data_IF_821175483185
#
_entry.id   IF_821175483185
#
_cell.length_a   1.000
_cell.length_b   1.000
_cell.length_c   1.000
_cell.angle_alpha   90.00
_cell.angle_beta   90.00
_cell.angle_gamma   90.00
#
_symmetry.space_group_name_H-M   'P 1'
#
loop_
_entity.id
_entity.type
_entity.pdbx_description
1 polymer ?
#
# COMPACT_ATOMS: atom_id res chain seq x y z
N UNK A 1 -15.81 34.22 26.24
CA UNK A 1 -15.64 33.06 25.38
C UNK A 1 -16.84 32.47 24.56
N UNK A 2 -18.21 32.85 24.96
CA UNK A 2 -19.55 33.33 23.94
C UNK A 2 -19.77 34.85 23.36
N UNK A 3 -18.52 35.68 24.26
CA UNK A 3 -18.96 37.16 23.52
C UNK A 3 -19.13 37.03 21.77
N UNK A 4 -18.23 36.50 21.25
CA UNK A 4 -18.31 36.45 19.40
C UNK A 4 -19.87 35.86 19.03
N UNK A 5 -20.13 34.87 19.66
CA UNK A 5 -21.68 34.53 19.33
C UNK A 5 -22.52 35.67 19.95
N UNK A 6 -22.71 35.89 20.94
CA UNK A 6 -23.79 36.85 21.26
C UNK A 6 -23.47 38.25 21.00
N UNK A 7 -22.72 38.78 20.14
CA UNK A 7 -22.90 39.66 19.32
C UNK A 7 -23.15 40.00 17.73
N UNK A 8 -23.38 38.60 17.56
CA UNK A 8 -24.19 38.42 16.16
C UNK A 8 -25.45 38.86 16.14
N UNK A 9 -26.45 38.59 17.00
CA UNK A 9 -27.57 39.02 16.92
C UNK A 9 -27.77 40.95 16.77
N UNK A 10 -26.83 41.40 17.70
CA UNK A 10 -26.43 42.90 17.28
C UNK A 10 -26.29 43.46 16.64
N UNK A 11 -25.25 42.69 15.65
CA UNK A 11 -24.75 42.94 14.72
C UNK A 11 -26.09 42.92 13.30
N UNK A 12 -26.72 41.33 13.75
CA UNK A 12 -27.84 41.62 12.63
C UNK A 12 -28.94 42.69 13.09
N UNK A 13 -29.31 43.02 13.91
CA UNK A 13 -30.32 44.17 13.85
C UNK A 13 -29.78 45.67 13.65
N UNK A 14 -28.33 45.48 13.88
CA UNK A 14 -27.63 46.95 13.70
C UNK A 14 -27.91 47.31 12.09
N UNK A 15 -26.86 46.18 11.36
CA UNK A 15 -26.98 45.96 9.83
C UNK A 15 -28.48 46.08 8.90
N UNK A 16 -29.64 45.61 9.22
CA UNK A 16 -30.54 45.27 9.24
C UNK A 16 -31.36 46.31 8.06
N UNK A 17 -31.51 47.71 8.56
CA UNK A 17 -31.90 48.72 7.41
C UNK A 17 -31.31 49.01 6.44
N UNK A 18 -29.91 49.02 6.32
CA UNK A 18 -28.69 49.66 5.43
C UNK A 18 -28.32 48.37 4.63
N UNK A 19 -28.13 47.19 5.14
CA UNK A 19 -27.22 46.07 4.41
C UNK A 19 -27.93 45.09 5.24
N UNK A 20 -28.92 44.50 4.33
CA UNK A 20 -29.98 43.12 4.54
C UNK A 20 -29.33 41.98 4.48
N UNK A 21 -27.95 41.81 3.69
CA UNK A 21 -27.25 40.72 3.47
C UNK A 21 -26.70 40.16 4.65
N UNK A 22 -25.55 41.51 5.32
CA UNK A 22 -24.76 41.27 6.27
C UNK A 22 -25.61 40.99 7.48
N UNK A 23 -27.15 41.53 7.73
CA UNK A 23 -27.79 41.22 8.66
C UNK A 23 -28.68 39.04 8.69
N UNK A 24 -28.63 39.26 7.50
CA UNK A 24 -28.97 37.96 6.91
C UNK A 24 -27.36 37.02 7.46
N UNK A 25 -26.13 37.20 7.22
CA UNK A 25 -25.25 36.39 7.58
C UNK A 25 -24.76 36.62 9.24
N UNK A 26 -25.02 37.79 9.94
CA UNK A 26 -24.80 37.30 11.19
C UNK A 26 -26.10 36.69 12.23
N UNK A 27 -27.48 36.43 11.49
CA UNK A 27 -28.29 35.35 11.53
C UNK A 27 -27.76 34.43 11.53
N UNK A 28 -27.62 34.11 10.35
CA UNK A 28 -27.11 32.79 9.78
C UNK A 28 -26.22 32.14 11.04
N UNK A 29 -25.07 33.00 11.40
CA UNK A 29 -23.80 32.66 12.20
C UNK A 29 -24.18 32.55 13.74
N UNK A 30 -25.59 33.10 14.38
CA UNK A 30 -26.36 32.73 15.33
C UNK A 30 -27.23 31.62 15.32
N UNK A 31 -27.34 31.30 14.35
CA UNK A 31 -27.93 29.84 14.14
C UNK A 31 -27.02 28.87 14.44
N UNK A 32 -25.94 28.89 13.81
CA UNK A 32 -24.66 27.89 13.83
C UNK A 32 -24.23 27.88 15.00
N UNK A 33 -24.06 29.45 15.62
CA UNK A 33 -23.60 28.95 17.38
C UNK A 33 -24.46 28.40 17.90
N UNK A 34 -25.45 28.37 18.17
CA UNK A 34 -26.51 27.67 18.74
C UNK A 34 -26.29 26.45 18.41
N UNK A 35 -26.94 25.50 17.38
CA UNK A 35 -26.33 24.39 16.92
C UNK A 35 -24.94 24.21 17.62
N UNK A 36 -24.15 24.40 17.60
CA UNK A 36 -22.85 24.29 18.52
C UNK A 36 -22.93 24.58 19.74
N UNK A 37 -23.84 25.05 20.61
CA UNK A 37 -24.08 24.90 22.10
C UNK A 37 -24.89 23.37 22.48
N UNK A 38 -25.93 23.02 21.45
CA UNK A 38 -26.81 21.95 21.54
C UNK A 38 -26.31 20.91 21.55
N UNK A 39 -25.20 20.76 20.58
CA UNK A 39 -24.83 19.36 19.90
C UNK A 39 -23.89 18.60 21.14
N UNK A 40 -24.01 17.33 21.43
CA UNK A 40 -23.08 16.81 22.06
C UNK A 40 -21.44 16.71 21.79
N UNK A 41 -21.58 16.17 20.58
CA UNK A 41 -19.73 15.75 20.39
C UNK A 41 -18.65 16.34 20.39
N UNK A 42 -18.79 17.66 19.90
CA UNK A 42 -17.71 18.38 20.57
C UNK A 42 -17.25 19.34 21.30
N UNK A 43 -16.53 19.04 22.32
CA UNK A 43 -16.94 19.94 23.47
C UNK A 43 -16.27 21.08 23.25
N UNK A 44 -15.28 21.27 22.34
CA UNK A 44 -14.77 22.66 21.95
C UNK A 44 -15.68 23.52 21.35
N UNK A 45 -16.70 23.09 19.96
CA UNK A 45 -17.60 24.21 19.73
C UNK A 45 -18.78 24.74 20.69
N UNK A 46 -18.95 23.37 21.46
CA UNK A 46 -20.16 24.17 23.36
C UNK A 46 -19.43 25.19 23.91
N UNK A 47 -17.95 25.03 24.15
CA UNK A 47 -17.41 26.08 24.98
C UNK A 47 -16.67 27.11 24.14
N UNK A 48 -16.94 27.06 23.03
CA UNK A 48 -16.28 28.75 22.15
C UNK A 48 -17.27 28.20 20.84
N UNK A 49 -18.36 28.82 20.68
CA UNK A 49 -19.49 28.24 19.79
C UNK A 49 -18.82 29.44 18.44
N UNK A 50 -19.02 29.37 17.41
CA UNK A 50 -18.39 30.03 15.76
C UNK A 50 -16.85 29.88 15.90
N UNK A 51 -16.36 30.41 16.76
CA UNK A 51 -14.96 30.56 17.43
C UNK A 51 -13.91 29.27 17.12
N UNK A 52 -14.39 28.25 17.90
CA UNK A 52 -14.01 26.85 17.79
C UNK A 52 -13.98 26.36 16.34
N UNK A 53 -14.89 26.73 15.63
CA UNK A 53 -14.81 26.31 14.17
C UNK A 53 -13.08 26.69 13.37
N UNK A 54 -12.80 27.71 13.76
CA UNK A 54 -11.25 28.22 13.49
C UNK A 54 -10.24 27.26 13.48
N UNK A 55 -10.60 26.52 15.15
CA UNK A 55 -9.50 25.60 15.01
C UNK A 55 -9.63 24.28 14.58
N UNK A 56 -10.59 23.94 13.75
CA UNK A 56 -11.35 22.92 12.71
C UNK A 56 -10.67 22.69 11.65
N UNK A 57 -10.96 24.09 10.95
CA UNK A 57 -10.81 24.78 9.93
C UNK A 57 -9.00 24.56 10.21
N UNK A 58 -8.16 25.42 10.86
CA UNK A 58 -6.47 25.23 10.86
C UNK A 58 -6.48 23.60 11.11
N UNK A 59 -6.72 22.96 11.73
CA UNK A 59 -6.38 21.36 11.56
C UNK A 59 -6.88 20.53 10.44
N UNK A 60 -8.11 20.99 9.77
CA UNK A 60 -8.29 20.84 7.83
C UNK A 60 -7.06 20.67 7.50
N UNK A 61 -6.91 22.53 7.14
CA UNK A 61 -5.54 22.63 5.94
C UNK A 61 -4.10 22.98 7.08
N UNK A 62 -3.86 21.99 8.25
CA UNK A 62 -2.53 21.71 8.82
C UNK A 62 -2.18 20.95 8.05
N UNK A 63 -2.07 19.60 6.95
CA UNK A 63 -1.44 19.09 6.87
C UNK A 63 -0.81 19.54 5.20
N UNK A 64 -1.63 20.39 4.53
CA UNK A 64 -1.06 20.73 3.25
C UNK A 64 0.24 21.82 3.67
N UNK A 65 -0.49 22.78 5.01
CA UNK A 65 0.70 23.92 5.20
C UNK A 65 2.38 23.12 5.61
N UNK A 66 1.63 22.26 6.70
CA UNK A 66 3.34 21.54 6.64
C UNK A 66 3.83 21.00 6.02
N UNK A 67 3.22 20.26 4.89
CA UNK A 67 3.80 19.35 3.95
C UNK A 67 4.62 21.06 2.78
N UNK A 68 3.51 21.76 2.24
CA UNK A 68 4.57 22.57 1.75
C UNK A 68 5.42 23.52 2.45
N UNK A 69 4.94 24.49 3.56
CA UNK A 69 5.86 25.18 4.44
C UNK A 69 6.63 25.08 5.18
N UNK A 70 6.29 24.31 5.97
CA UNK A 70 6.80 23.43 7.16
C UNK A 70 7.88 22.29 7.34
N UNK A 71 7.84 21.34 6.52
CA UNK A 71 8.56 20.25 6.51
C UNK A 71 10.37 20.08 6.04
N UNK A 72 10.79 19.59 7.04
CA UNK A 72 12.75 19.74 6.85
C UNK A 72 12.51 18.85 5.65
N UNK A 73 13.38 19.25 4.73
CA UNK A 73 13.56 18.42 3.44
C UNK A 73 14.00 17.11 3.65
N UNK A 74 14.57 16.54 4.29
CA UNK A 74 15.55 14.91 4.70
C UNK A 74 15.02 14.13 5.98
N UNK A 75 14.39 14.91 7.07
CA UNK A 75 14.11 14.57 8.15
C UNK A 75 12.72 13.92 8.41
N UNK A 76 11.34 14.12 7.55
CA UNK A 76 10.34 13.88 7.68
C UNK A 76 9.71 12.50 7.36
N UNK A 77 8.75 12.04 7.95
CA UNK A 77 8.03 10.78 7.84
C UNK A 77 7.02 10.65 7.31
N UNK A 78 6.25 9.79 6.62
CA UNK A 78 7.09 8.68 6.19
C UNK A 78 8.19 8.63 5.55
N UNK A 79 8.01 10.10 4.49
CA UNK A 79 8.43 10.18 3.04
C UNK A 79 9.51 11.66 3.64
N UNK A 80 10.51 11.93 2.85
CA UNK A 80 11.10 13.08 2.88
C UNK A 80 10.41 13.75 2.06
N UNK A 81 10.88 15.30 2.02
CA UNK A 81 10.19 16.28 0.94
C UNK A 81 11.18 15.83 -0.39
N UNK A 82 12.25 15.54 0.45
CA UNK A 82 13.13 15.14 -1.17
C UNK A 82 13.21 14.16 -1.94
N UNK A 83 12.52 13.05 -1.18
CA UNK A 83 12.10 12.06 -2.01
C UNK A 83 10.63 12.02 -2.59
N UNK A 84 9.83 13.01 -2.34
CA UNK A 84 8.73 12.82 -2.95
C UNK A 84 8.97 13.79 -4.16
N UNK A 85 9.37 14.80 -4.03
CA UNK A 85 10.21 16.09 -4.85
C UNK A 85 10.53 15.36 -6.44
N UNK A 86 11.45 14.62 -6.27
CA UNK A 86 12.06 13.18 -6.50
C UNK A 86 10.72 12.62 -7.62
N UNK A 87 10.40 12.08 -7.08
CA UNK A 87 9.00 10.94 -7.72
C UNK A 87 8.28 12.04 -8.65
N UNK A 88 7.18 12.73 -8.04
CA UNK A 88 7.04 14.02 -8.44
C UNK A 88 7.76 14.54 -9.86
N UNK A 89 8.87 15.09 -9.86
CA UNK A 89 9.81 15.33 -10.75
C UNK A 89 9.55 14.53 -11.75
N UNK A 90 10.23 13.13 -11.94
CA UNK A 90 9.99 12.16 -13.06
C UNK A 90 8.77 11.53 -13.28
N UNK A 91 7.33 11.89 -12.49
CA UNK A 91 6.59 11.68 -13.52
C UNK A 91 5.91 12.32 -14.00
N UNK A 92 6.56 14.10 -14.16
CA UNK A 92 6.29 14.64 -15.01
C UNK A 92 7.51 14.90 -15.80
N UNK A 93 8.39 13.85 -16.09
CA UNK A 93 9.57 14.67 -16.90
C UNK A 93 10.39 15.75 -16.78
N UNK A 94 10.21 16.56 -15.22
CA UNK A 94 11.18 17.57 -15.15
C UNK A 94 12.75 17.06 -14.82
N UNK A 95 13.12 18.06 -15.04
CA UNK A 95 14.66 17.98 -14.47
C UNK A 95 14.78 17.04 -12.88
N UNK A 96 15.15 16.04 -12.87
CA UNK A 96 15.73 15.52 -11.37
C UNK A 96 17.19 15.77 -10.99
N UNK A 97 18.23 16.09 -11.43
CA UNK A 97 19.34 16.70 -11.67
C UNK A 97 19.27 17.63 -10.19
N UNK A 98 20.44 17.29 -9.49
CA UNK A 98 21.23 18.10 -8.76
C UNK A 98 22.44 18.80 -8.58
N UNK A 99 22.55 20.50 -9.13
CA UNK A 99 23.58 21.20 -8.99
C UNK A 99 24.29 21.22 -7.47
N UNK A 100 25.63 21.81 -7.41
CA UNK A 100 26.20 21.72 -6.18
C UNK A 100 26.62 20.51 -5.37
N UNK A 101 25.72 19.58 -5.58
CA UNK A 101 26.64 18.03 -5.11
C UNK A 101 25.72 17.84 -4.12
N UNK A 102 26.03 16.89 -3.43
CA UNK A 102 25.22 16.09 -2.37
C UNK A 102 24.20 16.98 -1.14
N UNK A 103 23.19 16.75 -1.01
CA UNK A 103 22.01 17.05 0.16
C UNK A 103 22.65 16.82 1.41
N UNK A 104 22.98 15.31 1.55
CA UNK A 104 23.35 14.44 1.92
C UNK A 104 24.60 15.03 3.20
N UNK A 105 24.56 15.00 4.36
CA UNK A 105 26.23 14.57 4.95
C UNK A 105 26.04 13.24 4.91
N UNK A 106 27.25 12.97 4.15
CA UNK A 106 28.15 11.53 3.54
C UNK A 106 29.03 10.87 4.63
N UNK A 107 29.37 11.65 6.28
CA UNK A 107 30.18 11.41 7.20
C UNK A 107 29.03 11.07 8.25
N UNK A 108 27.79 11.02 8.04
CA UNK A 108 26.81 10.87 9.61
C UNK A 108 27.14 9.11 9.63
N UNK A 109 26.58 8.98 10.59
CA UNK A 109 26.65 7.27 10.62
C UNK A 109 25.59 6.72 10.06
N UNK A 110 24.33 7.18 10.15
CA UNK A 110 23.76 6.95 9.00
C UNK A 110 23.41 7.24 7.31
N UNK A 111 25.05 7.02 7.23
CA UNK A 111 25.24 7.64 5.59
C UNK A 111 25.33 6.32 4.83
N UNK A 112 24.33 6.04 3.89
CA UNK A 112 24.59 4.67 3.27
C UNK A 112 24.96 4.97 1.77
N UNK A 113 25.75 4.18 0.68
CA UNK A 113 26.50 4.45 -0.05
C UNK A 113 26.43 2.97 -0.94
N UNK A 114 26.64 3.29 -2.53
CA UNK A 114 27.11 2.04 -3.17
C UNK A 114 28.38 2.41 -3.92
N UNK A 115 28.84 1.12 -3.85
CA UNK A 115 30.50 1.08 -4.70
C UNK A 115 30.33 1.33 -6.01
N UNK A 116 31.08 1.91 -6.78
CA UNK A 116 31.04 2.31 -8.02
C UNK A 116 32.52 1.50 -8.90
N UNK A 117 32.49 0.93 -10.04
CA UNK A 117 33.86 0.82 -10.86
C UNK A 117 33.74 1.94 -11.53
N UNK A 118 35.23 1.98 -11.76
CA UNK A 118 36.20 2.71 -12.58
C UNK A 118 36.49 2.10 -13.74
N UNK A 119 35.43 0.94 -14.59
CA UNK A 119 35.35 0.46 -15.78
C UNK A 119 33.94 0.54 -15.92
N UNK A 120 33.06 1.46 -15.71
CA UNK A 120 31.21 1.18 -16.11
C UNK A 120 31.13 0.71 -17.41
N UNK A 121 30.05 -0.61 -16.90
CA UNK A 121 29.42 -0.76 -18.41
C UNK A 121 27.87 -0.41 -18.48
N UNK A 122 27.85 0.02 -20.20
CA UNK A 122 26.71 0.16 -20.17
C UNK A 122 25.60 -0.91 -20.16
N UNK A 123 24.58 -0.50 -19.47
CA UNK A 123 23.40 -1.39 -19.44
C UNK A 123 22.09 -1.69 -19.99
N UNK A 124 21.98 -2.42 -20.71
CA UNK A 124 20.48 -2.14 -21.61
C UNK A 124 19.51 -2.23 -20.66
N UNK A 125 18.47 -1.09 -20.21
CA UNK A 125 17.28 -1.12 -19.39
C UNK A 125 16.59 -2.37 -19.67
N UNK A 126 16.37 -2.74 -20.49
CA UNK A 126 15.48 -4.10 -21.31
C UNK A 126 16.05 -5.36 -20.78
N UNK A 127 17.68 -5.36 -20.22
CA UNK A 127 17.73 -6.42 -19.82
C UNK A 127 17.47 -6.59 -18.03
N UNK A 128 16.89 -5.65 -17.21
CA UNK A 128 16.77 -5.68 -16.43
C UNK A 128 15.28 -6.45 -15.97
N UNK A 129 15.25 -7.91 -16.00
CA UNK A 129 14.15 -8.64 -15.85
C UNK A 129 14.58 -9.72 -14.81
N UNK A 130 13.83 -10.12 -14.20
CA UNK A 130 14.51 -11.79 -13.63
C UNK A 130 12.76 -12.92 -13.86
N UNK A 131 13.48 -13.83 -14.06
CA UNK A 131 12.48 -14.84 -14.31
C UNK A 131 11.91 -15.55 -12.88
N UNK A 132 10.62 -15.74 -12.64
CA UNK A 132 9.97 -16.31 -11.65
C UNK A 132 8.96 -17.60 -12.17
N UNK A 133 9.57 -18.43 -11.21
CA UNK A 133 8.92 -19.83 -11.51
C UNK A 133 9.99 -20.90 -11.12
N UNK A 134 9.29 -21.89 -10.40
CA UNK A 134 9.93 -22.65 -10.22
C UNK A 134 10.04 -24.07 -10.85
N UNK A 135 10.45 -25.17 -10.64
CA UNK A 135 10.57 -26.94 -11.45
C UNK A 135 8.89 -26.89 -11.39
N UNK A 136 8.50 -26.61 -11.14
CA UNK A 136 6.72 -26.65 -10.99
C UNK A 136 5.92 -25.78 -11.47
N UNK A 137 6.48 -25.09 -12.40
CA UNK A 137 5.68 -23.57 -12.85
C UNK A 137 6.12 -24.16 -14.11
N UNK A 138 4.83 -24.03 -15.00
CA UNK A 138 4.81 -24.25 -16.54
C UNK A 138 5.06 -23.06 -17.32
N UNK A 139 4.41 -21.97 -16.86
CA UNK A 139 4.27 -20.71 -17.44
C UNK A 139 4.79 -19.53 -16.15
N UNK A 140 6.71 -19.85 -16.57
CA UNK A 140 7.40 -18.68 -15.73
C UNK A 140 7.30 -17.44 -16.45
N UNK A 141 7.19 -16.33 -15.14
CA UNK A 141 6.87 -15.02 -16.05
C UNK A 141 8.48 -14.05 -15.62
N UNK A 142 8.35 -13.61 -16.92
CA UNK A 142 9.33 -12.88 -16.57
C UNK A 142 9.21 -11.10 -16.20
N UNK A 143 9.35 -10.79 -15.04
CA UNK A 143 9.07 -9.48 -14.37
C UNK A 143 10.29 -8.68 -14.18
N UNK A 144 9.36 -7.10 -13.86
CA UNK A 144 10.40 -6.07 -14.05
C UNK A 144 11.60 -6.28 -12.95
N UNK A 145 12.32 -5.95 -12.63
CA UNK A 145 12.92 -5.86 -11.41
C UNK A 145 12.32 -4.74 -10.12
N UNK A 146 11.64 -3.53 -10.92
CA UNK A 146 10.95 -2.89 -9.96
C UNK A 146 9.18 -2.71 -10.33
N UNK A 147 8.52 -3.02 -9.77
CA UNK A 147 7.05 -3.15 -9.87
C UNK A 147 5.85 -2.38 -8.92
N UNK A 148 4.59 -2.60 -9.54
CA UNK A 148 3.60 -1.46 -8.70
C UNK A 148 3.26 -2.84 -7.00
N UNK A 149 3.42 -2.56 -6.81
CA UNK A 149 3.23 -2.98 -4.99
C UNK A 149 1.44 -3.31 -4.35
N UNK A 150 1.16 -4.05 -4.17
CA UNK A 150 -0.26 -4.46 -3.70
C UNK A 150 -1.05 -3.10 -3.11
N UNK A 151 -2.29 -2.83 -3.84
CA UNK A 151 -2.68 -1.78 -3.48
C UNK A 151 -4.52 -1.86 -3.85
N UNK A 152 -5.04 -2.55 -2.96
CA UNK A 152 -6.69 -2.91 -3.18
C UNK A 152 -7.83 -1.64 -4.59
N UNK A 153 -8.35 -1.82 -4.98
CA UNK A 153 -9.45 -1.52 -5.42
C UNK A 153 -10.19 -1.18 -4.06
N UNK A 154 -11.02 0.38 -3.80
CA UNK A 154 -11.79 0.68 -2.81
C UNK A 154 -10.57 1.43 -1.90
N UNK A 155 -9.24 0.75 -1.69
CA UNK A 155 -8.39 1.60 -0.95
C UNK A 155 -8.09 2.81 -2.41
N UNK A 156 -7.76 2.26 -3.29
CA UNK A 156 -7.71 3.24 -4.42
C UNK A 156 -8.72 3.61 -5.30
N UNK A 157 -8.96 4.63 -5.96
CA UNK A 157 -10.29 4.91 -7.06
C UNK A 157 -10.01 3.99 -8.01
N UNK A 158 -11.12 4.17 -8.95
CA UNK A 158 -11.11 3.38 -10.40
C UNK A 158 -10.52 4.07 -11.53
N UNK A 159 -10.13 5.21 -11.22
CA UNK A 159 -8.73 6.33 -12.08
C UNK A 159 -7.74 5.98 -11.58
N UNK A 160 -7.30 5.79 -10.28
CA UNK A 160 -6.07 5.38 -9.65
C UNK A 160 -5.96 3.93 -10.25
N UNK A 161 -6.54 3.00 -9.93
CA UNK A 161 -6.44 2.14 -10.93
C UNK A 161 -6.04 1.83 -12.41
N UNK A 162 -6.81 2.33 -13.28
CA UNK A 162 -6.32 2.48 -14.09
C UNK A 162 -5.30 3.48 -14.62
N UNK A 163 -4.66 4.37 -13.99
CA UNK A 163 -3.57 5.03 -14.34
C UNK A 163 -2.79 4.21 -13.91
N UNK A 164 -2.34 3.05 -13.10
CA UNK A 164 -1.50 2.52 -12.48
C UNK A 164 -1.56 0.92 -13.45
N UNK A 165 -2.31 0.61 -13.67
CA UNK A 165 -2.56 -0.78 -14.87
C UNK A 165 -1.96 -0.38 -16.15
N UNK A 166 -2.74 1.20 -16.79
CA UNK A 166 -2.05 1.63 -18.38
C UNK A 166 -0.18 1.95 -18.07
N UNK A 167 0.11 2.37 -17.08
CA UNK A 167 1.64 2.35 -16.68
C UNK A 167 2.05 1.20 -16.66
N UNK A 168 1.63 0.31 -15.61
CA UNK A 168 1.99 -1.44 -15.76
C UNK A 168 2.10 -1.93 -17.48
N UNK A 169 1.14 -1.62 -18.47
CA UNK A 169 1.28 -1.83 -19.62
C UNK A 169 2.25 -1.55 -20.23
N UNK A 170 2.32 -0.22 -20.47
CA UNK A 170 3.40 0.59 -21.16
C UNK A 170 4.90 0.50 -21.05
N UNK A 171 4.97 0.24 -19.07
CA UNK A 171 6.24 0.08 -18.81
C UNK A 171 6.83 -1.28 -18.89
N UNK A 172 5.66 -2.25 -19.17
CA UNK A 172 6.55 -3.90 -18.85
C UNK A 172 6.58 -4.67 -17.60
N UNK A 173 5.96 -3.76 -16.96
CA UNK A 173 5.92 -4.12 -15.37
C UNK A 173 5.10 -4.41 -14.78
N UNK A 174 4.58 -5.34 -13.48
CA UNK A 174 3.40 -5.90 -13.13
C UNK A 174 2.64 -4.84 -12.31
N UNK A 175 1.31 -5.26 -12.28
CA UNK A 175 1.04 -4.53 -10.86
C UNK A 175 -0.26 -5.74 -10.11
N UNK A 176 -0.14 -5.55 -9.21
CA UNK A 176 -0.25 -6.60 -8.05
C UNK A 176 -1.61 -5.09 -7.47
N UNK A 177 -2.42 -6.69 -7.58
CA UNK A 177 -4.09 -5.95 -7.39
C UNK A 177 -4.51 -5.62 -6.04
N UNK A 178 -3.42 -6.15 -5.06
CA UNK A 178 -4.00 -6.47 -3.59
C UNK A 178 -5.23 -7.24 -3.48
N UNK A 179 -5.28 -7.61 -2.12
CA UNK A 179 -6.19 -8.15 -1.84
C UNK A 179 -8.17 -8.15 -2.00
N UNK A 180 -8.45 -6.89 -2.46
CA UNK A 180 -9.45 -6.64 -2.89
C UNK A 180 -10.36 -7.02 -4.51
N UNK A 181 -9.57 -8.02 -4.58
CA UNK A 181 -9.76 -8.83 -5.92
C UNK A 181 -9.36 -8.22 -7.32
N UNK A 182 -9.88 -8.38 -8.55
CA UNK A 182 -9.46 -8.16 -9.47
C UNK A 182 -10.36 -7.10 -9.91
N UNK A 183 -10.51 -5.63 -9.92
CA UNK A 183 -11.72 -5.06 -10.68
C UNK A 183 -12.05 -5.18 -12.31
N UNK A 184 -12.54 -4.64 -12.30
CA UNK A 184 -12.70 -3.89 -14.40
C UNK A 184 -11.38 -3.66 -14.86
N UNK A 185 -11.57 -2.19 -13.79
CA UNK A 185 -10.14 -1.19 -13.89
C UNK A 185 -9.02 -2.04 -14.42
N UNK A 186 -8.76 -3.06 -13.33
CA UNK A 186 -7.64 -3.88 -13.61
C UNK A 186 -7.40 -4.55 -15.06
N UNK A 187 -8.33 -4.46 -15.79
CA UNK A 187 -8.74 -5.21 -17.24
C UNK A 187 -8.30 -4.50 -18.38
N UNK A 188 -8.90 -3.02 -18.04
CA UNK A 188 -8.80 -2.20 -19.37
C UNK A 188 -7.03 -2.14 -19.96
N UNK A 189 -7.03 -1.84 -19.44
CA UNK A 189 -5.15 -1.74 -20.25
C UNK A 189 -4.17 -2.85 -20.35
N UNK A 190 -5.18 -4.22 -19.69
CA UNK A 190 -4.18 -5.19 -20.24
C UNK A 190 -2.57 -5.21 -19.76
N UNK A 191 -2.45 -4.50 -18.73
CA UNK A 191 -1.41 -4.77 -17.91
C UNK A 191 -0.61 -5.81 -16.98
N UNK A 192 0.28 -6.73 -16.81
CA UNK A 192 0.30 -7.83 -16.51
C UNK A 192 -0.14 -7.65 -14.99
N UNK A 193 -0.84 -8.62 -14.01
CA UNK A 193 -1.33 -8.66 -13.03
C UNK A 193 -0.49 -10.22 -12.29
N UNK A 194 -0.28 -9.44 -10.65
CA UNK A 194 -0.15 -10.31 -9.75
C UNK A 194 -1.94 -10.20 -9.16
N UNK A 195 -2.44 -11.62 -9.46
CA UNK A 195 -3.05 -11.19 -8.76
C UNK A 195 -2.90 -11.83 -6.48
N UNK A 196 -3.47 -10.90 -5.90
CA UNK A 196 -3.43 -10.89 -4.28
C UNK A 196 -4.28 -11.62 -3.82
N UNK A 197 -4.79 -13.06 -3.29
CA UNK A 197 -5.46 -13.30 -2.30
C UNK A 197 -5.10 -13.14 -0.81
N UNK A 198 -5.72 -12.86 -0.37
CA UNK A 198 -5.95 -12.21 0.98
C UNK A 198 -6.78 -13.53 1.99
N UNK A 199 -7.05 -13.05 2.94
CA UNK A 199 -7.49 -14.04 4.10
C UNK A 199 -9.15 -14.39 3.92
N UNK A 200 -9.47 -13.13 3.24
CA UNK A 200 -11.40 -12.73 2.65
C UNK A 200 -11.75 -13.60 1.52
N UNK A 201 -10.74 -13.93 0.98
CA UNK A 201 -10.66 -14.72 -0.48
C UNK A 201 -11.65 -13.80 -1.64
N UNK A 202 -11.40 -12.42 -1.44
CA UNK A 202 -11.76 -11.97 -2.29
C UNK A 202 -12.23 -12.01 -3.73
N UNK A 203 -12.77 -12.22 -4.82
CA UNK A 203 -12.90 -12.78 -6.38
C UNK A 203 -13.17 -14.24 -6.24
N UNK A 204 -12.45 -15.31 -5.56
CA UNK A 204 -12.65 -16.50 -5.40
C UNK A 204 -13.42 -17.18 -4.24
N UNK A 205 -14.59 -16.72 -3.73
CA UNK A 205 -15.19 -16.94 -2.27
C UNK A 205 -16.27 -17.42 -3.03
N UNK A 206 -17.09 -18.38 -2.25
CA UNK A 206 -18.79 -18.44 -2.50
C UNK A 206 -19.31 -17.38 -1.76
N UNK A 207 -20.94 -18.05 -1.90
CA UNK A 207 -22.11 -17.02 -1.12
C UNK A 207 -21.93 -16.87 0.02
N UNK A 208 -21.07 -17.78 0.96
CA UNK A 208 -20.96 -18.23 2.22
C UNK A 208 -19.41 -17.32 2.83
N UNK A 209 -18.72 -16.95 1.43
CA UNK A 209 -17.62 -16.11 2.25
C UNK A 209 -16.61 -17.49 1.97
N UNK A 210 -16.56 -18.83 1.63
CA UNK A 210 -15.53 -19.75 1.73
C UNK A 210 -15.15 -19.81 0.58
N UNK A 211 -13.59 -20.42 0.28
CA UNK A 211 -12.62 -20.54 -0.89
C UNK A 211 -13.38 -21.44 -2.32
N UNK A 212 -13.33 -20.97 -3.20
CA UNK A 212 -13.82 -21.64 -4.22
C UNK A 212 -12.90 -21.46 -5.36
N UNK A 213 -12.79 -23.10 -5.19
CA UNK A 213 -11.61 -23.64 -6.66
C UNK A 213 -12.01 -23.10 -7.74
N UNK A 214 -13.38 -23.30 -8.00
CA UNK A 214 -13.58 -23.21 -9.73
C UNK A 214 -13.50 -21.75 -9.87
N UNK A 215 -14.06 -20.34 -8.81
CA UNK A 215 -14.01 -19.10 -8.94
C UNK A 215 -12.13 -19.01 -9.05
N UNK A 216 -11.43 -19.86 -8.41
CA UNK A 216 -9.60 -19.05 -8.79
C UNK A 216 -9.13 -19.46 -10.35
N UNK A 217 -10.01 -20.71 -10.10
CA UNK A 217 -9.62 -21.13 -11.89
C UNK A 217 -10.20 -20.37 -12.57
N UNK A 218 -11.25 -19.57 -12.39
CA UNK A 218 -11.70 -19.04 -13.77
C UNK A 218 -10.64 -17.36 -13.80
N UNK A 219 -10.75 -16.28 -12.73
CA UNK A 219 -10.10 -15.46 -12.59
C UNK A 219 -8.11 -15.79 -12.74
N UNK A 220 -7.54 -17.16 -12.15
CA UNK A 220 -6.39 -17.38 -11.93
C UNK A 220 -5.73 -17.81 -13.62
N UNK A 221 -6.74 -18.23 -14.61
CA UNK A 221 -6.39 -18.82 -16.14
C UNK A 221 -6.33 -17.75 -16.88
N UNK A 222 -6.60 -16.74 -16.33
CA UNK A 222 -6.79 -15.42 -17.63
C UNK A 222 -5.29 -15.05 -17.89
N UNK A 223 -5.51 -14.39 -19.28
CA UNK A 223 -4.15 -14.31 -19.79
C UNK A 223 -2.81 -13.22 -19.26
N UNK A 224 -4.01 -12.27 -18.31
CA UNK A 224 -3.64 -11.19 -17.39
C UNK A 224 -2.70 -11.60 -16.55
N UNK A 225 -3.12 -12.44 -16.01
CA UNK A 225 -2.87 -12.42 -14.25
C UNK A 225 -0.99 -13.87 -14.72
N UNK A 226 -0.13 -13.49 -14.27
CA UNK A 226 0.85 -13.63 -14.29
C UNK A 226 1.38 -14.72 -13.24
N UNK A 227 0.84 -14.15 -12.02
CA UNK A 227 1.55 -14.57 -11.10
C UNK A 227 0.20 -14.41 -10.28
N UNK A 228 0.47 -15.35 -8.53
CA UNK A 228 -0.52 -15.47 -7.60
C UNK A 228 0.10 -14.99 -6.29
N UNK A 229 -0.17 -13.89 -6.14
CA UNK A 229 0.15 -13.82 -4.27
C UNK A 229 -1.20 -14.30 -2.77
N UNK A 230 -0.34 -15.06 -2.15
CA UNK A 230 -0.96 -15.11 -1.04
C UNK A 230 -0.40 -14.31 -0.19
N UNK A 231 -1.42 -13.65 0.53
CA UNK A 231 -1.12 -13.13 1.57
C UNK A 231 -1.38 -13.32 2.88
N UNK A 232 -0.28 -13.15 3.42
CA UNK A 232 -0.49 -13.79 5.20
C UNK A 232 -0.42 -12.52 5.79
N UNK A 233 0.35 -11.93 5.62
CA UNK A 233 0.57 -10.50 6.12
C UNK A 233 1.03 -9.07 5.17
N UNK A 234 1.13 -8.02 6.15
CA UNK A 234 1.78 -6.97 5.57
C UNK A 234 2.24 -5.89 6.26
N UNK A 235 3.05 -5.56 6.08
CA UNK A 235 3.90 -4.29 6.94
C UNK A 235 2.59 -3.41 7.63
N UNK A 236 2.95 -2.18 8.40
CA UNK A 236 2.23 -1.28 8.99
C UNK A 236 1.13 -2.37 9.75
N UNK A 237 0.27 -3.12 9.47
CA UNK A 237 -0.48 -4.39 10.48
C UNK A 237 -0.50 -5.58 10.20
N UNK A 238 0.67 -6.06 10.45
CA UNK A 238 1.14 -7.96 10.66
C UNK A 238 0.19 -8.19 11.76
N UNK A 239 -0.88 -9.58 11.19
CA UNK A 239 -1.76 -10.20 12.45
C UNK A 239 -2.94 -9.47 12.31
N UNK A 240 -3.21 -7.94 11.57
CA UNK A 240 -4.54 -7.56 11.73
C UNK A 240 -5.53 -8.03 10.15
N UNK A 241 -6.47 -7.92 10.26
CA UNK A 241 -7.01 -8.79 9.23
C UNK A 241 -7.20 -7.22 7.96
N UNK A 242 -7.41 -6.95 7.28
CA UNK A 242 -8.19 -6.04 6.17
C UNK A 242 -9.86 -5.53 6.56
N UNK A 243 -9.95 -4.45 6.45
CA UNK A 243 -10.81 -3.06 6.68
C UNK A 243 -10.92 -2.33 6.14
N UNK A 244 -12.35 -2.37 5.30
CA UNK A 244 -13.04 -1.33 4.70
C UNK A 244 -14.22 -0.92 4.84
N UNK A 245 -14.10 0.63 5.71
CA UNK A 245 -15.74 1.22 6.54
C UNK A 245 -16.52 1.04 5.31
N UNK A 246 -18.08 0.46 5.91
CA UNK A 246 -19.12 0.42 4.81
C UNK A 246 -19.00 1.90 4.11
N UNK A 247 -18.66 3.15 4.72
CA UNK A 247 -19.18 4.24 4.13
C UNK A 247 -18.25 4.27 2.42
N UNK A 248 -17.34 3.41 2.66
CA UNK A 248 -16.19 3.29 1.20
C UNK A 248 -16.52 2.16 0.17
N UNK A 249 -17.60 0.90 0.65
CA UNK A 249 -17.98 -0.23 -0.07
C UNK A 249 -19.54 0.20 -1.22
N UNK A 250 -19.04 0.79 -1.77
CA UNK A 250 -19.93 1.28 -3.01
C UNK A 250 -20.48 0.03 -3.56
N UNK A 251 -21.18 0.43 -4.71
CA UNK A 251 -22.03 -0.92 -5.23
C UNK A 251 -20.96 -1.81 -6.06
N UNK A 252 -20.35 -1.03 -6.95
CA UNK A 252 -18.82 -1.67 -8.01
C UNK A 252 -17.85 -2.18 -6.58
N UNK A 253 -17.39 -1.64 -5.11
CA UNK A 253 -16.57 -2.34 -4.57
C UNK A 253 -17.48 -3.62 -4.02
N UNK A 254 -18.30 -3.82 -4.31
CA UNK A 254 -19.23 -4.54 -3.19
C UNK A 254 -19.06 -5.77 -4.37
N UNK A 255 -19.86 -5.54 -5.91
CA UNK A 255 -19.57 -6.18 -6.56
C UNK A 255 -18.26 -7.17 -7.32
N UNK A 256 -16.99 -6.11 -6.63
CA UNK A 256 -15.51 -6.90 -7.40
C UNK A 256 -15.36 -7.38 -6.04
N UNK A 257 -15.93 -7.58 -5.13
CA UNK A 257 -15.17 -7.97 -3.51
C UNK A 257 -16.39 -9.28 -3.19
N UNK A 258 -17.34 -9.50 -3.80
CA UNK A 258 -18.77 -10.34 -3.50
C UNK A 258 -19.14 -10.06 -2.01
N UNK A 259 -19.50 -9.06 -1.88
CA UNK A 259 -20.09 -8.28 -0.60
C UNK A 259 -20.77 -7.30 -0.06
N UNK A 260 -21.76 -7.63 0.51
CA UNK A 260 -23.02 -6.94 1.10
C UNK A 260 -22.07 -4.82 0.79
N UNK A 261 -23.38 -4.49 -0.26
CA UNK A 261 -23.22 -3.09 -0.35
C UNK A 261 -23.66 -1.92 1.17
N UNK A 262 -22.30 -0.79 1.50
CA UNK A 262 -22.52 -0.16 3.06
C UNK A 262 -22.83 -1.23 4.12
N UNK A 263 -21.75 -2.15 4.20
CA UNK A 263 -21.29 -2.42 5.06
C UNK A 263 -19.82 -2.97 5.41
N UNK A 264 -19.69 -2.89 6.90
CA UNK A 264 -17.66 -3.04 6.86
C UNK A 264 -17.68 -4.67 6.23
N UNK A 265 -16.73 -4.15 5.14
CA UNK A 265 -15.73 -5.45 4.79
C UNK A 265 -14.20 -5.52 5.84
N UNK A 266 -14.20 -6.27 6.04
CA UNK A 266 -13.50 -7.17 7.02
C UNK A 266 -12.47 -7.91 6.61
N UNK A 267 -11.57 -8.65 6.80
CA UNK A 267 -10.97 -9.77 6.47
C UNK A 267 -10.38 -10.18 7.47
N UNK A 268 -10.63 -11.97 7.69
CA UNK A 268 -10.48 -12.63 8.87
C UNK A 268 -9.00 -11.75 9.01
N UNK A 269 -8.40 -12.53 10.22
CA UNK A 269 -6.94 -11.96 10.93
C UNK A 269 -5.93 -13.07 9.87
N UNK A 270 -6.64 -14.57 9.46
CA UNK A 270 -5.79 -15.24 8.96
C UNK A 270 -7.03 -16.57 8.11
N UNK A 271 -6.20 -17.06 6.95
CA UNK A 271 -6.55 -17.95 5.82
C UNK A 271 -7.38 -19.43 6.73
N UNK A 272 -8.58 -19.63 6.32
CA UNK A 272 -9.30 -21.06 6.92
C UNK A 272 -9.11 -21.96 6.10
N UNK A 273 -8.18 -21.58 4.45
CA UNK A 273 -7.44 -22.88 4.11
C UNK A 273 -6.40 -23.93 4.37
N UNK A 274 -6.12 -23.17 5.56
CA UNK A 274 -4.97 -23.62 5.92
C UNK A 274 -4.41 -22.85 7.57
N UNK A 275 -3.78 -23.74 8.44
CA UNK A 275 -3.52 -23.42 9.98
C UNK A 275 -1.88 -23.26 10.13
N UNK A 276 -1.19 -24.29 9.15
CA UNK A 276 0.12 -24.64 9.36
C UNK A 276 1.29 -24.75 8.39
N UNK A 277 2.40 -24.67 8.41
CA UNK A 277 3.06 -24.39 7.05
C UNK A 277 2.94 -25.62 6.05
N UNK A 278 2.44 -26.67 6.85
CA UNK A 278 2.35 -28.13 5.29
C UNK A 278 1.45 -27.75 4.64
N UNK A 279 0.28 -27.34 5.39
CA UNK A 279 -0.87 -26.66 4.94
C UNK A 279 -0.85 -25.47 3.58
N UNK A 280 0.19 -24.39 4.22
CA UNK A 280 0.15 -23.42 3.02
C UNK A 280 0.84 -24.10 2.51
N UNK A 281 1.89 -24.77 2.56
CA UNK A 281 2.37 -25.53 0.98
C UNK A 281 1.31 -25.89 -0.07
N UNK A 282 0.88 -27.08 0.66
CA UNK A 282 0.12 -27.55 -0.32
C UNK A 282 -1.30 -27.03 -0.66
N UNK A 283 -1.37 -25.64 0.07
CA UNK A 283 -2.71 -24.86 -1.00
C UNK A 283 -2.01 -24.33 -1.84
N UNK A 284 -0.32 -23.70 -2.13
CA UNK A 284 0.42 -23.01 -2.99
C UNK A 284 0.28 -24.34 -3.91
N UNK A 285 0.60 -25.23 -3.70
CA UNK A 285 0.67 -26.39 -5.26
C UNK A 285 -1.02 -26.13 -6.03
N UNK A 286 -1.82 -26.09 -4.76
CA UNK A 286 -3.33 -26.65 -5.40
C UNK A 286 -3.43 -25.20 -6.45
N UNK A 287 -3.41 -23.87 -5.68
CA UNK A 287 -3.25 -23.00 -6.54
C UNK A 287 -2.37 -22.85 -7.74
N UNK A 288 -1.26 -23.35 -7.97
CA UNK A 288 -0.57 -23.26 -9.11
C UNK A 288 -1.13 -24.59 -9.82
N UNK A 289 -2.02 -25.50 -9.51
CA UNK A 289 -2.69 -26.63 -10.04
C UNK A 289 -3.94 -25.27 -11.25
N UNK A 290 -4.88 -24.98 -10.25
CA UNK A 290 -5.88 -24.37 -10.75
C UNK A 290 -5.39 -23.51 -11.46
N UNK A 291 -4.14 -22.55 -11.72
CA UNK A 291 -3.79 -21.94 -12.39
C UNK A 291 -3.48 -21.89 -13.59
N UNK A 292 -3.63 -23.06 -14.02
CA UNK A 292 -3.13 -24.30 -14.79
C UNK A 292 -0.96 -24.12 -15.15
N UNK A 293 -0.48 -23.75 -14.03
CA UNK A 293 0.95 -23.75 -13.26
C UNK A 293 1.26 -22.26 -13.76
N UNK A 294 0.79 -21.51 -13.31
CA UNK A 294 1.39 -20.19 -13.09
C UNK A 294 2.45 -19.85 -12.04
N UNK A 295 3.23 -19.14 -11.94
CA UNK A 295 4.07 -19.16 -10.70
C UNK A 295 3.10 -18.94 -9.48
N UNK A 296 2.85 -19.33 -7.96
CA UNK A 296 2.37 -19.10 -6.77
C UNK A 296 3.82 -19.33 -5.98
N UNK A 297 3.27 -17.89 -4.69
CA UNK A 297 4.61 -17.57 -4.25
C UNK A 297 3.16 -17.02 -2.92
N UNK A 298 3.91 -16.25 -1.61
CA UNK A 298 3.36 -15.60 -0.77
C UNK A 298 4.05 -14.43 -0.58
N UNK A 299 2.88 -13.66 0.17
CA UNK A 299 3.49 -12.07 0.93
C UNK A 299 3.24 -12.17 2.25
N UNK A 300 4.97 -11.84 3.29
CA UNK A 300 4.74 -11.41 4.79
C UNK A 300 5.14 -10.65 5.00
N UNK A 301 4.76 -9.61 6.35
CA UNK A 301 5.72 -9.47 7.41
C UNK A 301 6.41 -10.13 8.22
N UNK A 302 7.37 -10.20 8.17
CA UNK A 302 8.21 -11.05 9.85
C UNK A 302 7.64 -10.89 10.82
N UNK A 303 7.44 -11.80 11.30
CA UNK A 303 7.26 -11.04 13.03
C UNK A 303 8.13 -12.27 13.58
N UNK A 304 7.64 -13.42 14.15
CA UNK A 304 8.64 -14.09 15.15
C UNK A 304 9.45 -15.03 14.00
N UNK A 305 10.87 -15.42 13.86
CA UNK A 305 11.93 -15.71 12.70
C UNK A 305 11.35 -17.03 12.83
N UNK A 306 11.05 -17.94 14.24
CA UNK A 306 10.99 -19.39 14.50
C UNK A 306 9.82 -19.51 13.55
N UNK A 307 8.20 -18.51 13.09
CA UNK A 307 7.25 -19.30 12.27
C UNK A 307 7.66 -19.13 10.89
N UNK A 308 8.96 -17.85 10.48
CA UNK A 308 9.38 -18.36 9.01
C UNK A 308 10.47 -19.53 9.08
N UNK A 309 11.08 -20.53 9.74
CA UNK A 309 11.84 -21.56 10.02
C UNK A 309 11.10 -22.56 10.03
N UNK A 310 9.91 -22.17 10.93
CA UNK A 310 8.84 -23.11 10.25
C UNK A 310 8.10 -24.14 8.75
N UNK A 311 7.59 -22.93 7.89
CA UNK A 311 7.86 -22.79 6.87
C UNK A 311 8.86 -23.19 5.93
N UNK A 312 10.07 -22.65 6.31
CA UNK A 312 11.40 -23.46 5.77
C UNK A 312 11.90 -24.88 6.14
N UNK A 313 10.93 -25.00 6.75
CA UNK A 313 11.64 -26.82 7.42
C UNK A 313 10.41 -27.58 6.83
N UNK A 314 9.02 -26.67 6.88
CA UNK A 314 8.05 -27.62 6.31
C UNK A 314 8.33 -27.51 4.23
N UNK A 315 9.50 -27.01 4.04
CA UNK A 315 9.13 -26.85 2.35
C UNK A 315 10.33 -28.01 2.19
N UNK A 316 11.45 -28.35 3.45
CA UNK A 316 12.25 -29.40 3.33
C UNK A 316 11.40 -31.10 3.18
N UNK A 317 10.38 -30.46 3.93
CA UNK A 317 9.81 -32.04 4.94
C UNK A 317 9.05 -32.89 3.32
N UNK A 318 8.15 -31.40 3.10
CA UNK A 318 7.55 -31.68 1.68
C UNK A 318 7.70 -32.02 0.56
N UNK A 319 9.17 -31.34 -0.11
CA UNK A 319 9.81 -31.36 -1.01
C UNK A 319 8.75 -30.34 -2.03
N UNK A 320 7.88 -29.36 -1.57
CA UNK A 320 6.82 -28.31 -2.01
C UNK A 320 7.63 -26.95 -1.66
N UNK A 321 7.76 -26.41 -2.69
CA UNK A 321 7.89 -24.60 -2.64
C UNK A 321 7.55 -24.56 -3.61
N UNK A 322 6.87 -22.19 -2.64
CA UNK A 322 6.85 -21.30 -3.55
C UNK A 322 6.98 -21.09 -4.43
N UNK A 323 6.94 -20.19 -5.81
CA UNK A 323 7.74 -19.84 -6.89
C UNK A 323 8.18 -18.51 -6.22
N UNK A 324 8.10 -18.17 -5.68
CA UNK A 324 8.62 -16.43 -5.21
C UNK A 324 7.95 -16.05 -3.37
N UNK A 325 8.79 -15.35 -3.21
CA UNK A 325 8.39 -14.50 -1.49
C UNK A 325 8.52 -13.23 -0.86
N UNK A 326 7.32 -12.71 -0.94
CA UNK A 326 7.57 -10.99 -0.79
C UNK A 326 7.35 -11.17 0.37
N UNK A 327 8.92 -10.23 1.27
CA UNK A 327 8.92 -10.08 1.89
C UNK A 327 8.50 -8.23 2.17
N UNK A 328 7.39 -8.08 3.14
CA UNK A 328 7.02 -6.75 3.24
C UNK A 328 7.51 -6.23 5.30
N UNK A 329 8.12 -4.85 4.90
CA UNK A 329 8.92 -4.48 5.91
C UNK A 329 7.73 -3.79 6.63
N UNK A 330 7.65 -3.60 8.12
CA UNK A 330 6.84 -3.26 9.05
C UNK A 330 6.61 -2.03 8.64
N UNK A 331 7.63 -0.97 8.42
CA UNK A 331 7.59 0.69 7.68
C UNK A 331 6.79 0.41 6.43
N UNK A 332 6.13 -0.67 6.06
CA UNK A 332 4.74 0.00 5.31
C UNK A 332 3.84 0.58 5.10
N UNK A 333 3.17 1.00 4.52
CA UNK A 333 2.04 1.90 4.72
C UNK A 333 -0.22 1.15 4.22
N UNK A 334 -0.35 2.07 5.33
CA UNK A 334 -1.77 1.09 5.05
C UNK A 334 -2.95 2.60 5.45
N UNK A 335 -3.98 2.70 4.98
CA UNK A 335 -4.95 3.38 4.95
C UNK A 335 -5.78 2.98 6.71
N UNK A 336 -5.70 1.85 7.31
CA UNK A 336 -6.59 1.19 7.98
C UNK A 336 -5.42 0.42 9.26
N UNK A 337 -4.42 1.10 9.45
CA UNK A 337 -3.77 0.68 10.25
C UNK A 337 -3.99 1.25 11.86
N UNK A 338 -4.40 0.62 13.09
CA UNK A 338 -3.72 1.10 13.98
C UNK A 338 -2.29 1.69 14.65
N UNK A 339 -2.18 2.90 14.87
CA UNK A 339 -1.41 3.59 15.06
C UNK A 339 0.08 2.82 16.10
N UNK A 340 -0.40 2.19 17.13
CA UNK A 340 0.68 1.42 17.75
C UNK A 340 1.10 0.15 16.41
N UNK A 341 0.31 -0.10 15.86
CA UNK A 341 0.31 -1.46 14.57
C UNK A 341 1.36 -0.92 13.54
N UNK A 342 1.23 0.31 13.34
CA UNK A 342 2.05 0.91 12.17
C UNK A 342 3.50 0.92 12.27
N UNK A 343 3.52 1.63 14.09
CA UNK A 343 4.84 2.62 14.49
C UNK A 343 5.92 1.04 14.92
N UNK A 344 5.18 -0.12 15.83
CA UNK A 344 5.90 -1.09 16.72
C UNK A 344 5.47 -2.40 16.50
N UNK A 345 4.71 -3.00 15.73
CA UNK A 345 4.94 -4.34 14.93
C UNK A 345 5.36 -4.67 13.62
N UNK A 346 5.74 -5.34 13.68
CA UNK A 346 6.49 -6.32 12.51
C UNK A 346 7.81 -5.91 12.49
N UNK A 347 8.96 -7.07 11.97
CA UNK A 347 10.37 -7.01 11.63
C UNK A 347 9.97 -5.69 10.18
N UNK A 348 11.15 -4.91 10.45
CA UNK A 348 11.63 -3.58 9.57
C UNK A 348 12.11 -4.75 8.37
N UNK A 349 12.00 -4.21 6.83
CA UNK A 349 11.93 -4.41 5.65
C UNK A 349 13.57 -5.38 5.33
N UNK A 350 14.62 -4.42 5.77
CA UNK A 350 15.92 -4.80 5.78
C UNK A 350 16.16 -6.06 6.79
N UNK A 351 15.80 -6.19 7.93
CA UNK A 351 16.11 -7.16 8.54
C UNK A 351 15.54 -8.44 8.45
N UNK A 352 13.94 -8.12 7.98
CA UNK A 352 13.12 -9.40 7.45
C UNK A 352 13.86 -9.93 6.07
N UNK A 353 14.38 -8.91 5.29
CA UNK A 353 14.88 -9.59 4.09
C UNK A 353 16.21 -10.56 4.05
N UNK A 354 16.98 -9.99 5.04
CA UNK A 354 18.24 -10.64 5.34
C UNK A 354 17.68 -11.94 6.14
N UNK A 355 16.73 -12.10 6.74
CA UNK A 355 16.85 -13.60 7.14
C UNK A 355 15.73 -14.32 6.69
N UNK A 356 15.15 -14.14 5.92
CA UNK A 356 14.35 -14.70 4.59
C UNK A 356 15.48 -15.13 3.74
N UNK A 357 16.26 -14.14 3.13
CA UNK A 357 17.34 -14.53 2.30
C UNK A 357 18.53 -15.29 2.87
N UNK A 358 19.04 -15.13 3.53
CA UNK A 358 19.95 -16.23 4.62
C UNK A 358 19.09 -17.57 5.11
N UNK A 359 18.28 -17.82 5.10
CA UNK A 359 17.23 -18.53 5.31
C UNK A 359 17.38 -19.67 4.39
N UNK A 360 17.02 -19.42 3.33
CA UNK A 360 16.70 -19.87 2.00
C UNK A 360 18.36 -20.28 1.38
N UNK A 361 19.37 -19.61 1.55
CA UNK A 361 20.48 -19.83 1.34
C UNK A 361 20.95 -21.06 2.47
N UNK A 362 20.56 -20.97 3.45
CA UNK A 362 21.15 -21.96 4.12
C UNK A 362 20.87 -23.30 4.44
N UNK A 363 19.46 -23.32 3.43
CA UNK A 363 18.77 -24.40 3.32
C UNK A 363 18.38 -25.10 1.57
N UNK A 364 19.34 -24.55 0.79
CA UNK A 364 19.97 -25.03 -0.30
C UNK A 364 18.95 -24.11 -1.38
N UNK A 365 17.67 -23.50 -0.99
CA UNK A 365 16.68 -23.01 -1.88
C UNK A 365 16.46 -21.82 -2.14
N UNK A 366 17.82 -20.66 -1.81
CA UNK A 366 17.40 -19.73 -2.40
C UNK A 366 17.68 -19.44 -4.00
N UNK A 367 17.87 -20.01 -4.83
CA UNK A 367 18.57 -20.19 -6.01
C UNK A 367 17.13 -20.74 -6.94
N UNK A 368 16.15 -21.51 -6.55
CA UNK A 368 14.70 -22.07 -6.64
C UNK A 368 13.79 -21.19 -6.34
N UNK A 369 13.73 -20.11 -5.23
CA UNK A 369 12.61 -19.44 -4.98
C UNK A 369 13.14 -18.15 -5.07
N UNK A 370 12.49 -17.25 -5.80
CA UNK A 370 12.92 -15.57 -6.21
C UNK A 370 12.10 -14.73 -4.85
N UNK A 371 12.84 -13.48 -4.11
CA UNK A 371 12.88 -13.17 -3.42
C UNK A 371 12.21 -11.62 -3.74
N UNK A 372 10.94 -10.96 -3.69
CA UNK A 372 10.38 -9.60 -3.46
C UNK A 372 10.45 -9.03 -2.47
N UNK A 373 10.86 -7.85 -2.18
CA UNK A 373 10.98 -6.77 -1.20
C UNK A 373 9.67 -5.28 -1.52
N UNK A 374 9.24 -4.99 -0.38
CA UNK A 374 8.15 -4.14 -0.48
C UNK A 374 8.26 -3.43 0.80
N UNK A 375 8.26 -2.25 1.14
CA UNK A 375 8.53 -1.17 2.54
C UNK A 375 9.58 -0.06 1.92
N UNK A 376 9.22 1.03 1.70
CA UNK A 376 9.40 2.65 1.26
C UNK A 376 10.83 2.65 0.78
N UNK A 377 10.28 2.08 -0.90
CA UNK A 377 11.03 2.13 -2.12
C UNK A 377 10.50 3.07 -3.32
N UNK A 378 11.27 4.02 -3.52
CA UNK A 378 11.18 4.85 -4.16
C UNK A 378 11.97 5.52 -4.78
N UNK A 379 13.02 5.04 -4.99
CA UNK A 379 14.40 5.34 -5.91
C UNK A 379 14.91 4.52 -5.97
N UNK A 380 15.87 5.06 -7.03
CA UNK A 380 16.97 3.83 -7.79
C UNK A 380 17.76 2.95 -6.79
N UNK A 381 18.52 4.27 -5.49
CA UNK A 381 19.00 3.82 -4.90
C UNK A 381 18.23 2.73 -3.67
N UNK A 382 17.13 2.89 -3.27
CA UNK A 382 16.46 2.05 -2.08
C UNK A 382 15.77 0.88 -3.10
N UNK A 383 15.99 0.77 -4.30
CA UNK A 383 15.79 -0.79 -5.28
C UNK A 383 16.92 -1.37 -4.92
N UNK A 384 18.81 -0.69 -5.56
CA UNK A 384 19.84 -1.16 -5.79
C UNK A 384 19.96 -2.06 -4.06
N UNK A 385 19.83 -1.29 -2.87
CA UNK A 385 20.14 -1.41 -1.60
C UNK A 385 19.12 -3.16 -1.33
N UNK A 386 17.87 -2.99 -1.59
CA UNK A 386 17.52 -4.06 -1.12
C UNK A 386 17.84 -5.34 -1.98
N UNK A 387 18.06 -5.04 -3.30
CA UNK A 387 19.18 -5.65 -4.45
C UNK A 387 20.34 -6.66 -3.64
N UNK A 388 20.86 -5.76 -3.60
CA UNK A 388 22.04 -5.73 -2.66
C UNK A 388 22.26 -6.98 -1.06
N UNK A 389 20.97 -6.57 -0.54
CA UNK A 389 20.21 -7.23 1.02
C UNK A 389 19.61 -8.77 0.16
N UNK A 390 19.79 -8.68 -0.73
CA UNK A 390 19.11 -10.19 -1.26
C UNK A 390 17.88 -10.41 -1.82
N UNK A 391 17.48 -9.29 -2.21
CA UNK A 391 15.91 -9.50 -2.64
C UNK A 391 16.29 -9.46 -4.82
N UNK A 392 15.56 -10.09 -5.39
CA UNK A 392 15.55 -10.29 -6.70
C UNK A 392 14.67 -9.44 -7.08
N UNK A 393 14.01 -8.59 -6.65
CA UNK A 393 12.81 -7.35 -7.40
C UNK A 393 12.70 -6.60 -5.79
N UNK A 394 11.99 -5.15 -6.01
CA UNK A 394 11.15 -4.59 -5.66
C UNK A 394 9.85 -4.06 -6.23
N UNK A 395 9.09 -3.58 -5.02
CA UNK A 395 7.43 -3.37 -4.90
C UNK A 395 7.59 -2.09 -4.52
N UNK A 396 6.68 -1.38 -4.86
CA UNK A 396 6.71 0.12 -4.42
C UNK A 396 5.05 0.51 -4.71
N UNK A 397 4.83 0.86 -3.18
CA UNK A 397 2.91 1.20 -3.53
C UNK A 397 2.77 3.16 -3.51
N UNK A 398 3.63 3.69 -2.28
CA UNK A 398 3.43 4.70 -2.22
C UNK A 398 4.01 5.41 -3.20
N UNK A 399 6.05 5.18 -3.56
CA UNK A 399 5.94 5.65 -4.86
C UNK A 399 5.41 6.00 -5.74
N UNK A 400 4.55 5.14 -6.45
CA UNK A 400 3.43 4.97 -7.60
C UNK A 400 2.26 6.04 -7.27
N UNK A 401 2.06 6.38 -5.57
CA UNK A 401 0.83 6.80 -5.44
C UNK A 401 1.44 8.43 -5.69
N UNK A 402 2.39 8.93 -5.60
CA UNK A 402 3.25 10.10 -5.82
C UNK A 402 3.62 10.28 -7.14
N UNK A 403 3.62 9.58 -7.87
CA UNK A 403 3.74 9.31 -9.29
C UNK A 403 2.66 10.23 -9.96
N UNK A 404 1.19 9.88 -9.13
CA UNK A 404 0.01 9.98 -9.65
C UNK A 404 -0.76 10.82 -9.00
N UNK A 405 0.12 11.82 -8.39
CA UNK A 405 0.18 13.15 -7.74
C UNK A 405 -0.62 12.78 -6.29
N UNK A 406 -0.79 11.97 -5.90
CA UNK A 406 -1.13 12.16 -4.02
C UNK A 406 -0.05 12.42 -2.99
N UNK A 407 -1.02 13.24 -2.16
CA UNK A 407 0.07 14.10 -1.08
C UNK A 407 -0.25 13.55 0.04
N UNK A 408 0.85 13.46 0.64
CA UNK A 408 1.43 12.97 2.01
C UNK A 408 0.42 13.43 3.20
N UNK A 409 -1.12 13.53 3.07
CA UNK A 409 -1.99 14.20 4.39
C UNK A 409 -1.82 13.55 5.43
N UNK A 410 -1.58 12.09 5.34
CA UNK A 410 -1.80 11.23 6.38
C UNK A 410 -3.38 11.08 7.03
N UNK A 411 -3.87 10.64 5.51
CA UNK A 411 -5.67 11.36 5.29
C UNK A 411 -6.11 10.41 4.54
N UNK A 412 -6.76 9.79 3.91
CA UNK A 412 -7.19 8.89 2.74
C UNK A 412 -8.19 8.89 2.57
#
# INVERSE_FOLDING_TARGET
RYWPWLSTPLLALATLAWQPWLALLFSALFLVGLNDLRQPHRSVLRNYPLTGHLRFALEYIRPEIRQYFIEDDEAEYPFSRNQRALVYARAKGQNDKRGFGSLKNMYSPNAEWLLHSNRPRHADPKTFRITIGGPNCRHPYSASIFNISAMSFGALSANAIRALNKGAAAGGFMHDTGEGSISPYHREFGGDLVWEIGSGYFGCRDAEGRFSPERVQEQATSAQVKMIEIKLSQGAKPGHGGVLPAAKVSEEIAATRGVPMGQDCISPASHSEFSTPTELLQFIARLRELSGGKPVGFKLCIGHPTEFFGIAKAMLETGITPDFIVVDGAEGGTGAAPAEFADHVGMPLRDGLRLVHNTLFAIGLRQRIKVGASGKIVSSFDLLRVLALGADWGNSARGFMFALGCLQSLSC
#
